data_IF_119099258664
#
_entry.id   IF_119099258664
#
_cell.length_a   1.000
_cell.length_b   1.000
_cell.length_c   1.000
_cell.angle_alpha   90.00
_cell.angle_beta   90.00
_cell.angle_gamma   90.00
#
_symmetry.space_group_name_H-M   'P 1'
#
loop_
_entity.id
_entity.type
_entity.pdbx_description
1 polymer ?
#
# COMPACT_ATOMS: atom_id res chain seq x y z
N UNK A 1 -0.53 -6.48 -31.64
CA UNK A 1 -1.22 -8.03 -31.75
C UNK A 1 -1.96 -8.72 -33.23
N UNK A 2 -2.54 -7.50 -33.38
CA UNK A 2 -3.54 -7.37 -34.29
C UNK A 2 -2.82 -7.42 -35.38
N UNK A 3 -1.30 -6.79 -35.57
CA UNK A 3 -0.76 -6.50 -36.68
C UNK A 3 -0.06 -7.62 -37.62
N UNK A 4 0.24 -9.07 -36.81
CA UNK A 4 0.32 -10.20 -37.65
C UNK A 4 -0.65 -10.91 -38.35
N UNK A 5 -1.88 -10.52 -37.22
CA UNK A 5 -3.20 -11.40 -37.67
C UNK A 5 -3.36 -10.96 -39.10
N UNK A 6 -3.83 -12.62 -39.67
CA UNK A 6 -3.50 -13.60 -39.16
C UNK A 6 -2.55 -14.40 -39.28
N UNK A 7 -1.15 -14.19 -39.88
CA UNK A 7 -0.40 -14.80 -40.39
C UNK A 7 0.70 -15.00 -39.41
N UNK A 8 0.84 -14.97 -38.31
CA UNK A 8 1.45 -15.68 -36.94
C UNK A 8 0.50 -15.13 -35.76
N UNK A 9 0.90 -15.83 -34.90
CA UNK A 9 0.28 -15.49 -33.88
C UNK A 9 -1.25 -15.97 -33.84
N UNK A 10 -1.85 -16.71 -34.66
CA UNK A 10 -3.48 -16.75 -34.69
C UNK A 10 -4.44 -17.03 -33.54
N UNK A 11 -3.60 -18.31 -33.21
CA UNK A 11 -3.97 -18.82 -31.61
C UNK A 11 -4.55 -18.05 -30.87
N UNK A 12 -3.65 -16.80 -30.57
CA UNK A 12 -3.72 -16.23 -29.14
C UNK A 12 -5.11 -15.47 -29.80
N UNK A 13 -5.81 -15.25 -30.29
CA UNK A 13 -7.21 -14.74 -31.00
C UNK A 13 -7.78 -15.15 -31.31
N UNK A 14 -7.81 -16.00 -32.18
CA UNK A 14 -8.86 -17.14 -31.89
C UNK A 14 -9.26 -18.06 -31.33
N UNK A 15 -8.46 -18.26 -29.91
CA UNK A 15 -8.61 -18.89 -28.74
C UNK A 15 -9.02 -18.21 -27.74
N UNK A 16 -9.26 -16.94 -27.83
CA UNK A 16 -9.19 -15.78 -26.87
C UNK A 16 -8.43 -15.83 -25.76
N UNK A 17 -7.10 -15.73 -26.17
CA UNK A 17 -5.69 -16.08 -25.29
C UNK A 17 -5.55 -14.66 -24.90
N UNK A 18 -5.77 -13.52 -25.81
CA UNK A 18 -4.99 -11.84 -25.79
C UNK A 18 -6.02 -11.08 -26.72
N UNK A 19 -7.24 -11.40 -27.34
CA UNK A 19 -8.50 -11.25 -27.67
C UNK A 19 -9.91 -11.12 -27.02
N UNK A 20 -10.85 -10.77 -26.36
CA UNK A 20 -10.54 -8.96 -26.22
C UNK A 20 -9.82 -8.80 -24.92
N UNK A 21 -8.39 -7.90 -25.24
CA UNK A 21 -7.70 -7.42 -23.83
C UNK A 21 -8.53 -7.14 -22.59
N UNK A 22 -7.50 -7.84 -21.81
CA UNK A 22 -8.50 -8.03 -20.37
C UNK A 22 -8.94 -6.72 -20.10
N UNK A 23 -7.70 -5.55 -20.05
CA UNK A 23 -8.15 -4.23 -19.50
C UNK A 23 -6.82 -2.94 -20.50
N UNK A 24 -7.64 -1.69 -20.27
CA UNK A 24 -7.05 -0.47 -21.10
C UNK A 24 -7.06 0.35 -20.13
N UNK A 25 -6.23 1.57 -19.65
CA UNK A 25 -6.43 2.75 -19.59
C UNK A 25 -5.83 3.47 -20.50
N UNK A 26 -6.31 4.98 -20.08
CA UNK A 26 -5.79 5.94 -21.18
C UNK A 26 -6.52 7.08 -20.96
N UNK A 27 -6.02 8.52 -21.24
CA UNK A 27 -6.87 9.52 -20.91
C UNK A 27 -8.34 9.71 -21.28
N UNK A 28 -9.29 10.41 -20.98
CA UNK A 28 -10.39 10.77 -21.29
C UNK A 28 -10.76 11.40 -22.93
N UNK A 29 -9.63 11.82 -23.48
CA UNK A 29 -9.55 12.18 -24.99
C UNK A 29 -9.24 10.72 -25.54
N UNK A 30 -9.09 9.81 -25.38
CA UNK A 30 -8.95 8.89 -26.01
C UNK A 30 -10.61 7.76 -26.58
N UNK A 31 -11.54 8.45 -25.49
CA UNK A 31 -12.94 8.23 -25.89
C UNK A 31 -13.48 8.29 -27.47
N UNK A 32 -12.50 9.37 -27.88
CA UNK A 32 -12.55 9.82 -29.56
C UNK A 32 -11.37 9.86 -30.31
N UNK A 33 -10.51 8.94 -29.73
CA UNK A 33 -9.33 8.25 -30.48
C UNK A 33 -9.28 6.82 -30.50
N UNK A 34 -8.17 6.72 -29.65
CA UNK A 34 -7.50 4.98 -29.46
C UNK A 34 -8.72 3.85 -29.04
N UNK A 35 -9.51 4.09 -28.01
CA UNK A 35 -10.64 3.18 -27.69
C UNK A 35 -11.42 3.08 -28.41
N UNK A 36 -11.80 4.04 -29.23
CA UNK A 36 -12.91 4.23 -30.05
C UNK A 36 -12.58 3.36 -31.67
N UNK A 37 -11.29 3.62 -31.68
CA UNK A 37 -10.58 2.91 -33.41
C UNK A 37 -10.86 1.52 -32.73
N UNK A 38 -9.95 1.10 -31.42
CA UNK A 38 -9.94 -0.27 -31.34
C UNK A 38 -11.21 -0.79 -31.40
N UNK A 39 -12.38 -0.27 -30.70
CA UNK A 39 -13.33 -1.14 -30.42
C UNK A 39 -14.28 -0.86 -31.63
N UNK A 40 -14.69 -0.08 -32.68
CA UNK A 40 -14.72 0.05 -33.95
C UNK A 40 -14.38 -1.07 -34.71
N UNK A 41 -12.73 -1.21 -34.83
CA UNK A 41 -12.44 -2.31 -35.52
C UNK A 41 -12.43 -3.93 -35.22
N UNK A 42 -12.55 -3.60 -33.61
CA UNK A 42 -12.53 -5.27 -33.33
C UNK A 42 -14.42 -5.39 -33.21
N UNK A 43 -15.09 -4.72 -33.63
CA UNK A 43 -16.82 -5.01 -33.98
C UNK A 43 -17.03 -5.56 -35.23
N UNK A 44 -16.53 -4.44 -36.44
CA UNK A 44 -16.22 -5.16 -37.35
C UNK A 44 -15.72 -6.02 -38.19
N UNK A 45 -14.77 -6.17 -37.22
CA UNK A 45 -13.71 -7.66 -37.85
C UNK A 45 -13.78 -9.30 -37.01
N UNK A 46 -14.58 -8.80 -35.83
CA UNK A 46 -14.69 -10.15 -35.14
C UNK A 46 -15.64 -9.82 -34.40
N UNK A 47 -16.59 -9.24 -34.55
CA UNK A 47 -18.63 -9.35 -33.90
C UNK A 47 -18.16 -9.22 -32.34
N UNK A 48 -17.23 -8.32 -31.39
CA UNK A 48 -16.56 -8.42 -30.38
C UNK A 48 -16.28 -6.95 -29.83
N UNK A 49 -15.82 -7.32 -28.65
CA UNK A 49 -15.81 -5.93 -27.88
C UNK A 49 -14.30 -5.71 -27.68
N UNK A 50 -13.82 -4.84 -27.85
CA UNK A 50 -12.19 -4.79 -28.57
C UNK A 50 -11.60 -5.23 -26.44
N UNK A 51 -11.80 -4.83 -26.06
CA UNK A 51 -11.31 -5.05 -23.66
C UNK A 51 -12.74 -5.41 -23.10
N UNK A 52 -12.25 -5.93 -22.20
CA UNK A 52 -13.66 -6.23 -21.15
C UNK A 52 -13.56 -5.35 -19.81
N UNK A 53 -12.13 -4.43 -19.82
CA UNK A 53 -12.37 -3.41 -18.67
C UNK A 53 -11.29 -2.28 -18.72
N UNK A 54 -11.86 -0.93 -18.72
CA UNK A 54 -11.45 0.40 -19.32
C UNK A 54 -11.81 1.05 -17.95
N UNK A 55 -10.04 1.53 -17.64
CA UNK A 55 -10.34 3.25 -16.93
C UNK A 55 -9.94 4.03 -17.89
N UNK A 56 -10.65 5.41 -18.00
CA UNK A 56 -10.41 6.13 -18.58
C UNK A 56 -10.12 7.48 -17.77
N UNK A 57 -8.89 8.14 -18.05
CA UNK A 57 -7.93 9.00 -16.75
C UNK A 57 -8.81 10.36 -16.93
N UNK A 58 -8.82 10.95 -15.78
CA UNK A 58 -9.15 12.41 -15.81
C UNK A 58 -8.06 13.03 -16.11
N UNK A 59 -7.82 14.83 -15.89
CA UNK A 59 -7.13 15.49 -16.64
C UNK A 59 -5.93 15.58 -15.01
N UNK A 60 -4.78 16.02 -15.36
CA UNK A 60 -3.62 16.63 -14.13
C UNK A 60 -4.20 17.79 -14.61
N UNK A 61 -4.53 18.49 -13.74
CA UNK A 61 -4.54 20.20 -13.43
C UNK A 61 -3.90 20.65 -12.46
N UNK A 62 -3.37 22.20 -12.54
CA UNK A 62 -2.39 22.66 -11.47
C UNK A 62 -3.11 22.74 -10.37
N UNK A 63 -2.70 23.04 -8.71
CA UNK A 63 -3.27 23.29 -7.65
C UNK A 63 -4.52 24.12 -7.52
N UNK A 64 -4.74 24.84 -8.61
CA UNK A 64 -6.32 25.56 -8.71
C UNK A 64 -7.05 25.03 -9.25
N UNK A 65 -6.88 24.17 -9.75
CA UNK A 65 -8.12 23.31 -10.84
C UNK A 65 -7.99 23.81 -12.16
N UNK A 66 -6.68 24.32 -12.56
CA UNK A 66 -7.01 24.94 -13.71
C UNK A 66 -5.97 23.85 -15.36
N UNK A 67 -6.37 23.49 -15.75
CA UNK A 67 -5.80 23.04 -17.19
C UNK A 67 -3.71 23.44 -17.23
N UNK A 68 -3.17 22.41 -17.14
CA UNK A 68 -1.72 22.73 -17.33
C UNK A 68 -1.04 23.18 -18.60
N UNK A 69 -0.83 24.18 -18.82
CA UNK A 69 -0.06 24.37 -19.98
C UNK A 69 1.28 25.11 -20.03
N UNK A 70 1.84 25.05 -20.98
CA UNK A 70 3.46 26.08 -21.00
C UNK A 70 3.21 27.46 -20.74
N UNK A 71 2.34 27.48 -21.69
CA UNK A 71 1.48 29.04 -22.42
C UNK A 71 1.79 29.82 -20.74
N UNK A 72 0.93 29.27 -19.88
CA UNK A 72 0.15 29.74 -18.67
C UNK A 72 1.51 29.50 -17.72
N UNK A 73 2.49 28.93 -17.62
CA UNK A 73 3.77 28.51 -17.10
C UNK A 73 3.38 27.95 -15.50
N UNK A 74 2.09 27.32 -15.35
CA UNK A 74 1.63 26.56 -14.47
C UNK A 74 1.97 24.73 -14.89
N UNK A 75 2.84 24.68 -15.79
CA UNK A 75 2.82 22.99 -15.92
C UNK A 75 3.95 22.62 -15.21
N UNK A 76 3.90 21.55 -14.36
CA UNK A 76 5.25 21.38 -13.86
C UNK A 76 6.15 20.34 -14.50
N UNK A 77 7.17 20.13 -14.63
CA UNK A 77 7.95 19.94 -15.17
C UNK A 77 8.15 18.44 -14.56
N UNK A 78 7.76 17.05 -14.99
CA UNK A 78 7.63 15.98 -14.47
C UNK A 78 9.06 15.21 -14.22
N UNK A 79 10.21 15.66 -14.71
CA UNK A 79 11.55 15.22 -15.04
C UNK A 79 12.08 15.46 -13.67
N UNK A 80 12.11 16.89 -12.86
CA UNK A 80 12.41 17.67 -12.10
C UNK A 80 11.93 17.38 -10.80
N UNK A 81 10.21 16.79 -11.14
CA UNK A 81 9.44 16.60 -9.95
C UNK A 81 9.95 14.92 -9.35
N UNK A 82 10.12 14.04 -10.62
CA UNK A 82 10.83 12.93 -10.23
C UNK A 82 12.29 12.77 -9.71
N UNK A 83 12.74 13.56 -9.95
CA UNK A 83 14.31 14.16 -9.49
C UNK A 83 14.16 14.43 -7.96
N UNK A 84 13.92 15.40 -7.63
CA UNK A 84 13.33 15.94 -6.27
C UNK A 84 13.04 15.15 -5.27
N UNK A 85 11.91 14.04 -5.94
CA UNK A 85 10.82 13.58 -4.56
C UNK A 85 10.72 12.24 -4.62
N UNK A 86 11.22 11.97 -6.05
CA UNK A 86 11.20 10.29 -6.58
C UNK A 86 10.15 9.97 -6.79
N UNK A 87 10.52 8.64 -7.54
CA UNK A 87 9.23 8.42 -8.36
C UNK A 87 8.25 8.00 -7.26
N UNK A 88 8.54 6.62 -6.65
CA UNK A 88 7.35 6.32 -5.70
C UNK A 88 6.80 7.06 -5.43
N UNK A 89 7.50 8.50 -4.42
CA UNK A 89 6.41 9.37 -3.71
C UNK A 89 5.56 10.05 -4.55
N UNK A 90 5.94 10.18 -5.76
CA UNK A 90 5.02 11.23 -7.05
C UNK A 90 3.97 10.26 -7.15
N UNK A 91 3.94 8.81 -7.63
CA UNK A 91 3.10 7.61 -8.16
C UNK A 91 2.04 7.50 -7.11
N UNK A 92 2.53 7.48 -5.64
CA UNK A 92 1.76 7.18 -4.76
C UNK A 92 1.14 8.23 -4.30
N UNK A 93 1.54 9.34 -4.70
CA UNK A 93 0.94 10.76 -4.20
C UNK A 93 -0.50 10.99 -5.48
N UNK A 94 -0.08 10.78 -6.70
CA UNK A 94 -1.12 10.41 -7.61
C UNK A 94 -2.35 9.55 -7.64
N UNK A 95 -1.72 8.27 -6.84
CA UNK A 95 -2.86 7.36 -6.68
C UNK A 95 -3.59 7.69 -5.90
N UNK A 96 -3.14 8.01 -4.53
CA UNK A 96 -3.92 8.25 -3.39
C UNK A 96 -4.22 9.60 -3.38
N UNK A 97 -4.06 10.50 -4.28
CA UNK A 97 -4.76 11.65 -4.00
C UNK A 97 -5.71 12.07 -4.92
N UNK A 98 -6.66 11.23 -6.20
CA UNK A 98 -7.53 11.43 -6.43
C UNK A 98 -7.80 10.17 -7.21
N UNK A 99 -9.01 9.45 -7.84
CA UNK A 99 -9.40 8.19 -8.15
C UNK A 99 -8.92 8.21 -9.38
N UNK A 100 -8.68 7.53 -10.55
CA UNK A 100 -7.85 7.46 -11.97
C UNK A 100 -9.04 8.10 -12.91
N UNK A 101 -10.12 7.96 -12.93
CA UNK A 101 -10.97 8.51 -13.75
C UNK A 101 -11.49 10.22 -13.28
N UNK A 102 -11.00 10.44 -11.89
CA UNK A 102 -11.48 12.40 -11.21
C UNK A 102 -10.24 12.64 -11.77
N UNK A 103 -10.50 14.35 -11.95
CA UNK A 103 -9.18 14.99 -12.49
C UNK A 103 -8.71 15.32 -11.18
N UNK A 104 -7.20 15.24 -11.18
CA UNK A 104 -6.20 15.00 -10.18
C UNK A 104 -5.73 16.86 -10.36
N UNK A 105 -5.86 17.10 -9.14
CA UNK A 105 -5.38 18.59 -8.64
C UNK A 105 -3.35 18.28 -8.28
N UNK A 106 -2.75 18.73 -9.18
CA UNK A 106 -1.46 18.25 -8.79
C UNK A 106 -0.86 19.61 -7.91
N UNK A 107 -0.52 19.17 -6.74
CA UNK A 107 0.30 20.18 -5.79
C UNK A 107 1.79 18.56 -5.24
N UNK A 108 2.69 19.80 -5.36
CA UNK A 108 4.36 19.15 -5.22
C UNK A 108 4.19 18.85 -3.55
N UNK A 109 3.58 20.09 -2.42
CA UNK A 109 3.18 19.69 -1.33
C UNK A 109 2.74 18.48 -0.74
N UNK A 110 1.87 18.06 -1.74
CA UNK A 110 1.10 16.42 -0.87
C UNK A 110 1.71 15.51 -1.37
N UNK A 111 3.28 15.73 -2.77
CA UNK A 111 4.23 14.60 -2.45
C UNK A 111 5.28 14.59 -1.44
N UNK A 112 5.38 16.11 -0.84
CA UNK A 112 6.20 15.81 0.35
C UNK A 112 5.47 15.40 1.40
N UNK A 113 4.12 15.50 1.71
CA UNK A 113 3.42 14.79 3.07
C UNK A 113 3.41 13.73 2.28
N UNK A 114 3.15 13.07 1.53
CA UNK A 114 2.87 11.47 1.47
C UNK A 114 4.83 10.96 1.52
N UNK A 115 5.58 11.45 0.91
CA UNK A 115 6.81 11.09 1.40
C UNK A 115 6.90 11.29 2.88
N UNK A 116 7.18 12.23 3.27
CA UNK A 116 6.79 11.80 5.34
C UNK A 116 6.17 11.22 6.00
N UNK A 117 4.37 11.40 5.67
CA UNK A 117 3.97 10.66 6.48
C UNK A 117 3.70 9.58 6.38
N UNK A 118 4.04 8.93 4.88
CA UNK A 118 3.87 7.32 4.48
C UNK A 118 5.09 6.41 4.48
N UNK A 119 5.70 6.94 3.45
CA UNK A 119 6.91 6.69 3.18
C UNK A 119 8.66 6.78 4.84
N UNK A 120 8.41 8.05 4.90
CA UNK A 120 9.04 8.10 6.24
C UNK A 120 8.76 7.13 7.57
N UNK A 121 7.09 7.21 7.77
CA UNK A 121 6.60 6.47 8.49
C UNK A 121 7.07 5.00 8.68
N UNK A 122 7.33 4.18 7.46
CA UNK A 122 7.67 2.86 7.34
C UNK A 122 8.94 2.22 6.85
N UNK A 123 9.61 3.79 6.68
CA UNK A 123 11.13 3.94 6.89
C UNK A 123 11.70 3.89 8.41
N UNK A 124 11.17 4.26 9.65
CA UNK A 124 11.62 5.11 10.37
C UNK A 124 11.19 3.36 11.24
N UNK A 125 10.10 2.61 10.68
CA UNK A 125 9.53 1.48 11.07
C UNK A 125 10.67 0.35 10.92
N UNK A 126 10.88 0.20 9.65
CA UNK A 126 11.77 -0.35 9.26
C UNK A 126 13.48 -0.55 10.10
N UNK A 127 14.08 1.08 9.82
CA UNK A 127 14.89 1.27 10.92
C UNK A 127 14.55 1.19 12.51
N UNK A 128 13.41 0.88 12.98
CA UNK A 128 13.54 0.56 15.11
C UNK A 128 14.13 -0.91 14.41
N UNK A 129 12.93 -1.68 13.68
CA UNK A 129 13.12 -2.91 13.36
C UNK A 129 14.22 -3.46 13.20
N UNK A 130 15.59 -2.92 12.54
CA UNK A 130 16.78 -3.55 12.01
C UNK A 130 17.92 -3.26 12.80
N UNK A 131 17.63 -1.87 13.78
CA UNK A 131 18.45 -1.38 14.95
C UNK A 131 18.37 -2.69 16.06
N UNK A 132 17.09 -2.98 16.36
CA UNK A 132 16.97 -4.03 17.73
C UNK A 132 17.40 -5.76 16.80
N UNK A 133 17.22 -6.11 15.92
CA UNK A 133 17.40 -7.17 15.02
C UNK A 133 18.56 -7.42 15.17
N UNK A 134 19.03 -5.92 14.45
CA UNK A 134 20.68 -6.59 14.35
C UNK A 134 21.70 -6.41 15.98
N UNK A 135 21.13 -6.13 17.06
CA UNK A 135 21.70 -6.20 18.33
C UNK A 135 21.51 -7.75 19.03
N UNK A 136 20.09 -8.06 18.66
CA UNK A 136 19.54 -9.23 19.22
C UNK A 136 19.66 -10.49 18.29
N UNK A 137 20.77 -10.15 16.92
CA UNK A 137 20.98 -11.11 16.03
C UNK A 137 19.76 -11.88 15.71
N UNK A 138 18.75 -11.37 15.45
CA UNK A 138 17.78 -12.08 15.02
C UNK A 138 17.23 -12.47 13.19
N UNK A 139 17.70 -13.37 13.31
CA UNK A 139 17.81 -14.02 11.28
C UNK A 139 16.78 -14.74 11.40
N UNK A 140 15.54 -14.52 11.79
CA UNK A 140 13.66 -15.52 11.71
C UNK A 140 14.58 -17.05 11.36
N UNK A 141 15.38 -17.52 12.16
CA UNK A 141 16.32 -18.74 12.47
C UNK A 141 15.05 -19.70 13.27
N UNK A 142 14.43 -19.32 14.26
CA UNK A 142 13.36 -19.56 14.82
C UNK A 142 12.00 -20.18 14.57
N UNK A 143 11.29 -21.14 15.24
CA UNK A 143 9.82 -21.66 14.24
C UNK A 143 9.04 -20.81 15.32
N UNK A 144 8.07 -21.15 13.79
CA UNK A 144 7.02 -19.70 13.57
C UNK A 144 6.26 -20.04 15.42
N UNK A 145 5.43 -19.05 15.94
CA UNK A 145 4.94 -19.12 16.87
C UNK A 145 3.68 -18.86 16.38
N UNK A 146 3.03 -19.56 16.81
CA UNK A 146 1.70 -20.27 16.68
C UNK A 146 1.05 -18.91 16.83
N UNK A 147 -0.42 -18.70 16.14
CA UNK A 147 -1.25 -17.29 16.95
C UNK A 147 -1.74 -17.63 18.41
N UNK A 148 -2.08 -18.74 18.34
CA UNK A 148 -2.44 -18.94 19.66
C UNK A 148 -1.87 -18.69 21.00
N UNK A 149 -0.20 -19.04 20.81
CA UNK A 149 0.93 -18.39 21.68
C UNK A 149 1.27 -17.26 21.51
N UNK A 150 1.00 -16.30 20.76
CA UNK A 150 1.29 -14.85 20.66
C UNK A 150 0.54 -13.78 21.68
N UNK A 151 0.87 -12.58 22.11
CA UNK A 151 0.12 -11.49 23.29
C UNK A 151 -0.75 -10.97 22.29
N UNK A 152 -1.97 -10.60 22.77
CA UNK A 152 -3.39 -10.18 22.04
C UNK A 152 -2.87 -9.01 20.90
N UNK A 153 -1.72 -8.10 21.76
CA UNK A 153 -1.27 -7.00 20.74
C UNK A 153 -0.82 -7.67 19.04
N UNK A 154 0.39 -8.48 19.43
CA UNK A 154 0.22 -9.43 17.89
C UNK A 154 -0.62 -10.02 17.19
N UNK A 155 -1.39 -10.57 18.06
CA UNK A 155 -2.58 -10.92 17.65
C UNK A 155 -4.08 -9.83 16.61
N UNK A 156 -3.82 -9.26 17.62
CA UNK A 156 -4.24 -7.71 16.47
C UNK A 156 -3.79 -7.32 15.60
N UNK A 157 -2.53 -6.89 15.55
CA UNK A 157 -2.12 -6.76 14.30
C UNK A 157 -2.19 -7.52 13.42
N UNK A 158 -1.78 -8.89 13.41
CA UNK A 158 -1.92 -9.50 12.43
C UNK A 158 -3.57 -10.11 11.79
N UNK A 159 -4.18 -9.93 12.92
CA UNK A 159 -5.93 -9.70 12.26
C UNK A 159 -5.78 -8.14 11.13
N UNK A 160 -5.78 -6.92 11.97
CA UNK A 160 -5.87 -5.98 10.80
C UNK A 160 -4.76 -6.08 9.69
N UNK A 161 -3.89 -6.39 9.68
CA UNK A 161 -3.23 -7.39 8.20
C UNK A 161 -3.52 -8.56 7.51
N UNK A 162 -4.54 -9.00 7.78
CA UNK A 162 -5.44 -9.91 7.02
C UNK A 162 -6.28 -9.65 6.63
N UNK A 163 -7.33 -8.81 7.26
CA UNK A 163 -8.13 -7.57 6.86
C UNK A 163 -7.77 -6.46 6.11
N UNK A 164 -6.29 -5.74 6.11
CA UNK A 164 -5.95 -5.33 5.28
C UNK A 164 -5.88 -5.88 3.75
N UNK A 165 -5.21 -7.33 3.41
CA UNK A 165 -5.03 -7.94 2.50
C UNK A 165 -6.09 -8.28 1.65
N UNK A 166 -7.15 -8.79 2.65
CA UNK A 166 -8.64 -9.14 1.86
C UNK A 166 -9.09 -7.56 1.32
N UNK A 167 -9.31 -6.31 1.94
CA UNK A 167 -9.73 -5.73 1.36
C UNK A 167 -8.83 -4.94 -0.01
N UNK A 168 -7.80 -4.75 -0.03
CA UNK A 168 -6.31 -4.33 -1.01
C UNK A 168 -6.53 -5.50 -2.30
N UNK A 169 -6.70 -6.61 -1.86
CA UNK A 169 -7.08 -7.72 -2.61
C UNK A 169 -8.24 -7.05 -3.57
N UNK A 170 -9.38 -6.98 -3.46
CA UNK A 170 -10.44 -6.77 -3.47
C UNK A 170 -10.67 -5.01 -4.55
N UNK A 171 -10.15 -4.28 -3.95
CA UNK A 171 -9.78 -3.08 -4.30
C UNK A 171 -8.58 -2.74 -6.16
N UNK A 172 -7.61 -3.81 -5.74
CA UNK A 172 -7.08 -4.19 -7.07
C UNK A 172 -7.90 -5.18 -8.37
N UNK A 173 -8.84 -5.61 -7.46
CA UNK A 173 -9.42 -6.68 -8.59
C UNK A 173 -10.46 -5.87 -9.41
N UNK A 174 -11.14 -4.68 -8.54
CA UNK A 174 -12.07 -3.99 -9.43
C UNK A 174 -11.21 -2.41 -9.87
N UNK A 175 -10.51 -2.38 -10.07
CA UNK A 175 -9.53 -1.45 -10.77
C UNK A 175 -9.54 -0.33 -9.75
N UNK A 176 -9.56 -0.05 -8.37
CA UNK A 176 -9.84 0.84 -7.29
C UNK A 176 -8.64 1.45 -6.67
N UNK A 177 -7.18 1.60 -7.35
CA UNK A 177 -6.11 1.66 -6.47
C UNK A 177 -5.74 2.82 -5.80
N UNK A 178 -6.78 3.88 -5.87
CA UNK A 178 -6.79 4.96 -4.83
C UNK A 178 -7.09 4.30 -3.62
N UNK A 179 -8.24 3.99 -3.77
CA UNK A 179 -8.74 2.53 -1.83
C UNK A 179 -7.49 1.97 -1.43
N UNK A 180 -6.93 1.23 -2.91
CA UNK A 180 -5.94 0.36 -2.00
C UNK A 180 -4.86 0.76 -1.52
N UNK A 181 -3.86 2.70 -1.57
CA UNK A 181 -2.86 3.21 -1.76
C UNK A 181 -3.23 3.96 -0.51
N UNK A 182 -4.56 4.14 0.02
CA UNK A 182 -5.53 4.62 1.42
C UNK A 182 -5.11 3.64 2.23
N UNK A 183 -5.96 2.42 2.27
CA UNK A 183 -6.39 1.55 3.65
C UNK A 183 -4.81 1.08 3.88
N UNK A 184 -3.77 0.96 2.69
CA UNK A 184 -1.93 0.68 3.09
C UNK A 184 -1.64 1.71 3.73
N UNK A 185 -1.65 2.92 3.63
CA UNK A 185 -1.35 4.27 4.06
C UNK A 185 -1.52 4.09 5.53
N UNK A 186 -3.09 3.93 5.99
CA UNK A 186 -3.65 4.50 6.93
C UNK A 186 -3.00 2.96 7.63
N UNK A 187 -3.42 1.66 7.64
CA UNK A 187 -2.93 0.74 8.05
C UNK A 187 -1.28 1.37 8.51
N UNK A 188 -0.61 1.72 7.56
CA UNK A 188 0.99 1.73 8.27
C UNK A 188 1.20 2.70 9.39
N UNK A 189 0.49 4.01 9.17
CA UNK A 189 0.78 4.88 9.90
C UNK A 189 -0.11 4.71 11.13
N UNK A 190 -1.14 4.51 10.89
CA UNK A 190 -1.91 4.51 12.16
C UNK A 190 -2.23 3.33 12.79
N UNK A 191 -2.32 1.98 12.75
CA UNK A 191 -2.48 0.59 13.41
C UNK A 191 -0.47 0.35 13.57
N UNK A 192 0.17 -0.02 12.72
CA UNK A 192 1.52 -0.35 12.56
C UNK A 192 2.36 0.08 13.68
N UNK A 193 2.54 1.70 12.90
CA UNK A 193 3.57 2.86 13.88
C UNK A 193 2.93 3.10 14.92
N UNK A 194 1.50 4.02 15.40
CA UNK A 194 1.32 4.66 15.95
C UNK A 194 0.82 4.01 17.08
N UNK A 195 0.11 2.67 16.84
CA UNK A 195 -0.01 1.99 17.93
C UNK A 195 0.95 0.63 18.40
N UNK A 196 0.78 -0.17 17.77
CA UNK A 196 1.65 -1.78 17.69
C UNK A 196 3.19 -1.43 18.21
N UNK A 197 3.76 -0.50 17.16
CA UNK A 197 5.62 -0.38 17.66
C UNK A 197 5.27 0.79 18.43
N UNK A 198 4.31 1.50 18.91
CA UNK A 198 4.40 2.44 19.99
C UNK A 198 4.18 1.50 20.98
N UNK A 199 3.55 0.86 21.50
CA UNK A 199 3.19 -0.15 22.59
C UNK A 199 4.21 -1.39 22.77
N UNK A 200 4.52 -2.07 21.54
CA UNK A 200 5.43 -2.96 21.72
C UNK A 200 7.14 -2.48 21.95
N UNK A 201 7.22 -1.29 22.05
CA UNK A 201 8.95 -1.02 22.19
C UNK A 201 9.45 -1.31 22.92
N UNK A 202 8.84 -1.35 24.11
CA UNK A 202 9.81 -2.01 25.36
C UNK A 202 10.07 -3.26 24.96
N UNK A 203 9.37 -4.31 24.49
CA UNK A 203 9.56 -5.80 23.99
C UNK A 203 10.86 -5.76 23.48
N UNK A 204 11.74 -4.98 22.73
CA UNK A 204 12.54 -4.78 21.62
C UNK A 204 13.87 -4.48 22.27
N UNK A 205 13.49 -2.98 23.40
CA UNK A 205 14.55 -2.64 23.77
C UNK A 205 14.95 -3.18 25.40
N UNK A 206 13.95 -3.85 26.31
CA UNK A 206 14.15 -4.39 27.27
C UNK A 206 13.35 -6.10 27.55
N UNK A 207 14.09 -6.94 27.63
CA UNK A 207 13.38 -8.44 27.70
C UNK A 207 14.69 -8.98 27.12
N UNK A 208 14.72 -10.23 28.00
CA UNK A 208 14.91 -11.31 27.24
C UNK A 208 14.66 -11.60 25.82
N UNK A 209 15.87 -12.41 25.30
CA UNK A 209 15.49 -12.83 23.53
C UNK A 209 14.79 -14.00 24.02
N UNK A 210 13.41 -14.19 24.03
CA UNK A 210 12.74 -15.02 24.45
C UNK A 210 11.87 -14.57 23.41
N UNK A 211 10.28 -15.81 24.15
CA UNK A 211 9.26 -15.84 22.98
C UNK A 211 8.88 -14.89 22.77
N UNK A 212 8.23 -14.05 23.80
CA UNK A 212 7.17 -12.41 23.50
C UNK A 212 8.57 -11.94 23.01
N UNK A 213 9.67 -11.73 22.71
CA UNK A 213 10.61 -11.15 22.16
C UNK A 213 10.56 -11.16 20.91
N UNK A 214 10.68 -12.49 19.97
CA UNK A 214 10.96 -13.50 19.14
C UNK A 214 9.44 -13.33 18.18
N UNK A 215 8.01 -12.79 19.11
CA UNK A 215 6.73 -13.06 18.72
C UNK A 215 7.13 -11.58 17.81
N UNK A 216 7.25 -10.48 18.75
CA UNK A 216 7.35 -9.43 17.78
C UNK A 216 8.07 -8.92 17.21
N UNK A 217 9.18 -9.90 16.79
CA UNK A 217 9.76 -9.70 15.59
C UNK A 217 9.48 -9.98 14.36
N UNK A 218 8.93 -11.66 14.98
CA UNK A 218 8.11 -12.35 14.24
C UNK A 218 7.34 -11.44 13.38
N UNK A 219 6.51 -10.53 14.11
CA UNK A 219 5.34 -9.84 13.81
C UNK A 219 5.27 -8.94 12.91
N UNK A 220 6.44 -7.84 13.14
CA UNK A 220 6.81 -6.66 12.79
C UNK A 220 7.55 -7.36 11.34
N UNK A 221 8.74 -8.40 11.04
CA UNK A 221 8.62 -8.76 9.96
C UNK A 221 7.35 -8.97 8.91
N UNK A 222 6.48 -9.74 9.54
CA UNK A 222 5.46 -9.97 8.55
C UNK A 222 4.51 -9.02 7.95
N UNK A 223 4.20 -7.85 9.14
CA UNK A 223 3.60 -6.69 8.63
C UNK A 223 4.33 -6.56 7.72
N UNK A 224 5.87 -5.77 7.88
CA UNK A 224 6.62 -5.37 6.41
C UNK A 224 6.37 -5.74 5.51
N UNK A 225 6.98 -7.18 5.36
CA UNK A 225 6.66 -7.54 4.00
C UNK A 225 5.79 -7.70 3.52
N UNK A 226 4.38 -7.85 4.03
CA UNK A 226 3.22 -8.34 3.89
C UNK A 226 2.91 -6.45 3.11
N UNK A 227 3.55 -5.26 3.60
CA UNK A 227 2.72 -3.96 2.92
C UNK A 227 4.04 -3.89 2.10
N UNK A 228 4.95 -4.69 1.84
CA UNK A 228 5.90 -4.35 0.50
C UNK A 228 5.20 -5.18 -0.26
N UNK A 229 4.68 -6.25 -0.52
CA UNK A 229 4.05 -7.03 -1.45
C UNK A 229 2.02 -6.41 -2.24
N UNK A 230 2.04 -5.72 -0.97
CA UNK A 230 0.41 -4.73 -1.18
C UNK A 230 0.78 -3.92 -1.76
N UNK A 231 2.08 -3.17 -1.81
CA UNK A 231 2.41 -1.55 -2.56
C UNK A 231 2.98 -1.92 -3.56
N UNK A 232 3.97 -2.84 -3.69
CA UNK A 232 4.69 -3.05 -4.43
C UNK A 232 3.98 -2.65 -6.11
N UNK A 233 2.82 -2.74 -6.46
CA UNK A 233 2.15 -2.61 -7.89
C UNK A 233 2.68 -0.65 -8.23
N UNK A 234 2.21 0.04 -6.65
CA UNK A 234 2.16 1.59 -6.86
C UNK A 234 3.39 2.06 -6.77
N UNK A 235 4.34 1.84 -5.71
CA UNK A 235 6.17 1.89 -5.46
C UNK A 235 7.20 1.06 -5.22
N UNK A 236 6.95 0.70 -6.95
CA UNK A 236 8.01 -0.50 -7.28
C UNK A 236 9.71 -0.51 -6.77
N UNK A 237 10.08 0.66 -6.25
CA UNK A 237 11.30 0.65 -6.22
C UNK A 237 11.69 0.70 -4.69
N UNK A 238 10.79 1.59 -3.82
CA UNK A 238 11.13 1.20 -2.25
C UNK A 238 10.40 -0.02 -1.62
N UNK A 239 9.44 -0.69 -2.14
CA UNK A 239 8.69 -1.77 -1.97
C UNK A 239 9.98 -3.06 -2.21
N UNK A 240 10.59 -2.89 -3.40
CA UNK A 240 11.23 -3.91 -3.83
C UNK A 240 12.74 -3.75 -2.81
N UNK A 241 12.93 -2.89 -2.29
CA UNK A 241 14.52 -2.41 -1.59
C UNK A 241 13.71 -2.86 -0.47
N UNK A 242 12.58 -2.64 -0.13
CA UNK A 242 12.24 -2.88 1.48
C UNK A 242 12.39 -4.82 2.23
N UNK A 243 11.73 -4.90 0.55
CA UNK A 243 11.68 -6.51 0.42
C UNK A 243 13.04 -7.29 1.28
N UNK A 244 13.77 -6.92 0.11
CA UNK A 244 14.97 -7.37 -0.54
C UNK A 244 16.07 -7.20 1.03
N UNK A 245 15.64 -6.32 1.63
CA UNK A 245 16.68 -5.52 2.94
C UNK A 245 16.06 -6.44 4.04
N UNK A 246 14.82 -6.86 4.33
CA UNK A 246 14.22 -7.70 5.25
C UNK A 246 15.07 -9.04 4.75
N UNK A 247 14.78 -9.32 3.76
CA UNK A 247 14.95 -11.05 3.31
C UNK A 247 16.69 -11.25 3.29
N UNK A 248 17.31 -10.23 3.30
CA UNK A 248 18.55 -10.49 3.24
C UNK A 248 19.45 -11.01 4.11
N UNK A 249 18.85 -10.81 5.58
CA UNK A 249 19.20 -11.26 6.88
C UNK A 249 18.39 -12.90 7.42
N UNK A 250 17.26 -12.69 6.38
CA UNK A 250 16.24 -13.71 6.98
C UNK A 250 15.91 -15.04 6.48
N UNK A 251 16.01 -14.58 4.61
CA UNK A 251 16.37 -15.46 3.98
C UNK A 251 14.70 -16.50 3.91
N UNK A 252 13.51 -15.73 4.10
CA UNK A 252 12.32 -16.42 4.44
C UNK A 252 11.91 -16.18 3.28
N UNK A 253 12.12 -15.50 2.25
CA UNK A 253 11.39 -15.24 0.47
C UNK A 253 11.67 -15.89 -0.11
N UNK A 254 11.53 -16.72 -0.50
CA UNK A 254 12.44 -17.72 -1.93
C UNK A 254 12.34 -16.81 -3.48
N UNK A 255 12.10 -15.38 -3.37
CA UNK A 255 12.11 -14.59 -5.03
C UNK A 255 12.75 -13.37 -4.52
N UNK A 256 13.89 -13.50 -5.73
CA UNK A 256 14.98 -12.10 -5.77
C UNK A 256 14.11 -11.06 -6.03
N UNK A 257 12.87 -10.66 -5.86
CA UNK A 257 11.94 -9.49 -5.83
C UNK A 257 11.13 -9.26 -5.42
N UNK A 258 10.62 -8.08 -4.77
CA UNK A 258 9.31 -8.50 -4.65
C UNK A 258 8.09 -8.42 -5.93
N UNK A 259 8.33 -7.98 -6.70
CA UNK A 259 7.98 -8.17 -8.37
C UNK A 259 8.01 -9.58 -8.73
N UNK A 260 8.18 -10.67 -8.39
CA UNK A 260 8.51 -12.14 -8.27
C UNK A 260 7.36 -12.89 -7.57
N UNK A 261 7.36 -12.18 -6.60
CA UNK A 261 7.21 -12.80 -4.87
C UNK A 261 4.69 -13.16 -5.65
N UNK A 262 4.64 -13.92 -5.00
CA UNK A 262 3.12 -13.74 -4.96
C UNK A 262 2.39 -13.09 -4.07
N UNK A 263 1.07 -12.35 -4.53
CA UNK A 263 0.66 -11.63 -3.79
C UNK A 263 -0.15 -12.03 -2.75
N UNK A 264 -0.22 -11.55 -1.94
CA UNK A 264 -0.27 -11.80 -0.06
C UNK A 264 -1.68 -12.38 -0.11
N UNK A 265 -2.06 -13.71 -0.06
CA UNK A 265 -3.13 -14.69 0.25
C UNK A 265 -3.39 -14.71 1.85
N UNK A 266 -5.34 -14.17 1.87
CA UNK A 266 -5.82 -13.75 2.89
C UNK A 266 -5.76 -14.80 4.16
N UNK A 267 -5.41 -15.37 5.14
CA UNK A 267 -5.81 -16.27 6.18
C UNK A 267 -6.40 -16.22 7.11
N UNK A 268 -7.55 -16.39 6.49
CA UNK A 268 -8.68 -16.21 7.20
C UNK A 268 -9.07 -16.67 8.34
N UNK A 269 -8.31 -17.65 9.02
CA UNK A 269 -8.09 -18.02 10.22
C UNK A 269 -7.25 -16.98 10.94
N UNK A 270 -6.69 -16.07 10.61
CA UNK A 270 -6.22 -14.86 11.70
C UNK A 270 -6.62 -13.89 11.99
N UNK A 271 -8.18 -13.40 11.49
CA UNK A 271 -8.89 -12.82 11.36
C UNK A 271 -9.76 -12.55 12.71
N UNK A 272 -9.73 -11.87 13.91
CA UNK A 272 -10.68 -11.83 14.43
C UNK A 272 -11.16 -10.52 14.65
N UNK A 273 -12.45 -10.27 14.26
CA UNK A 273 -13.08 -8.95 14.04
C UNK A 273 -14.09 -8.49 15.83
N UNK A 274 -13.71 -9.19 16.45
CA UNK A 274 -14.09 -8.48 17.84
C UNK A 274 -12.59 -8.15 18.60
N UNK A 275 -11.89 -8.25 18.92
CA UNK A 275 -10.26 -8.13 18.86
C UNK A 275 -10.26 -6.57 18.09
N UNK A 276 -10.34 -6.88 17.03
CA UNK A 276 -10.22 -5.68 15.88
C UNK A 276 -11.02 -4.63 16.51
N UNK A 277 -12.67 -4.42 16.60
CA UNK A 277 -13.27 -3.43 17.07
C UNK A 277 -13.08 -3.18 18.65
N UNK A 278 -13.01 -4.08 19.47
CA UNK A 278 -11.88 -3.77 21.26
C UNK A 278 -10.58 -2.68 20.88
N UNK A 279 -9.90 -3.42 20.09
CA UNK A 279 -9.21 -2.22 20.29
C UNK A 279 -9.03 -0.88 19.43
N UNK A 280 -10.10 -1.14 18.30
CA UNK A 280 -10.84 0.28 17.49
C UNK A 280 -11.56 1.28 18.79
N UNK A 281 -12.25 0.44 19.65
CA UNK A 281 -12.86 0.91 20.79
C UNK A 281 -11.64 1.47 21.94
N UNK A 282 -10.53 1.06 21.99
CA UNK A 282 -9.59 1.21 22.87
C UNK A 282 -8.94 2.79 22.28
N UNK A 283 -8.79 2.94 21.33
CA UNK A 283 -8.20 3.49 20.55
C UNK A 283 -9.32 4.67 20.25
N UNK A 284 -10.04 4.83 20.09
CA UNK A 284 -11.68 5.88 19.57
C UNK A 284 -11.40 6.48 21.58
N UNK A 285 -11.56 5.56 22.60
CA UNK A 285 -11.64 5.98 24.23
C UNK A 285 -10.24 7.29 24.71
N UNK A 286 -9.21 6.02 24.36
CA UNK A 286 -7.53 7.00 24.23
C UNK A 286 -7.79 8.24 23.51
N UNK A 287 -8.39 8.38 21.95
CA UNK A 287 -8.09 9.74 21.51
C UNK A 287 -9.04 10.64 22.09
N UNK A 288 -10.59 10.34 22.59
CA UNK A 288 -11.41 11.47 23.55
C UNK A 288 -10.95 11.55 24.33
N UNK A 289 -9.90 10.98 25.32
CA UNK A 289 -9.68 11.32 26.76
C UNK A 289 -8.63 12.13 26.34
N UNK A 290 -7.73 12.10 25.42
CA UNK A 290 -6.56 13.78 25.24
C UNK A 290 -6.97 14.45 24.81
N UNK A 291 -8.08 14.48 24.11
CA UNK A 291 -8.54 15.42 23.46
C UNK A 291 -9.71 16.28 24.53
N UNK A 292 -10.12 15.39 25.43
CA UNK A 292 -10.91 16.28 27.02
C UNK A 292 -9.50 16.83 27.48
N UNK A 293 -8.54 16.03 27.52
CA UNK A 293 -7.04 16.62 28.80
C UNK A 293 -6.61 17.90 27.43
N UNK A 294 -6.71 17.80 26.79
CA UNK A 294 -5.94 19.08 26.06
C UNK A 294 -7.04 20.23 26.26
N UNK A 295 -8.21 20.05 26.21
CA UNK A 295 -9.07 21.40 26.12
C UNK A 295 -9.05 21.46 27.70
N UNK A 296 -9.15 20.74 28.85
CA UNK A 296 -9.21 21.53 29.95
C UNK A 296 -7.39 21.89 30.37
N UNK A 297 -7.08 21.51 29.49
CA UNK A 297 -5.16 22.31 29.58
C UNK A 297 -4.58 21.08 31.23
N UNK A 298 -4.87 19.96 30.97
CA UNK A 298 -4.60 18.67 31.88
C UNK A 298 -3.41 18.28 31.28
N UNK A 299 -2.60 17.60 31.85
CA UNK A 299 -1.08 17.31 31.56
C UNK A 299 -1.33 15.88 31.66
N UNK A 300 -1.08 15.43 30.08
CA UNK A 300 -1.13 13.83 29.73
C UNK A 300 -0.67 13.00 30.82
N UNK A 301 0.36 12.99 32.05
CA UNK A 301 0.66 12.33 32.66
C UNK A 301 0.53 12.78 34.11
N UNK A 302 -0.55 13.72 34.31
CA UNK A 302 -1.09 14.02 35.65
C UNK A 302 -2.26 13.08 36.07
N UNK A 303 -2.35 12.30 36.96
CA UNK A 303 -3.36 11.59 38.05
C UNK A 303 -4.89 12.30 37.75
N UNK A 304 -5.88 11.47 37.61
CA UNK A 304 -7.38 12.18 38.05
C UNK A 304 -7.77 10.78 38.46
N UNK A 305 -8.71 11.06 39.83
CA UNK A 305 -9.78 10.45 40.57
C UNK A 305 -10.86 9.70 39.35
N UNK A 306 -11.23 10.14 38.88
CA UNK A 306 -12.14 9.93 37.65
C UNK A 306 -11.97 10.62 36.11
N UNK A 307 -12.37 9.36 35.52
CA UNK A 307 -12.30 9.95 33.63
C UNK A 307 -13.94 10.56 33.59
#
# INVERSE_FOLDING_TARGET
AQWHYPFENKELIDQNKAFPADFIAEGVDQTRGWFYTLHAIATMVFDSVAYKNVVSNGLVLDKNGQKMSKRLGNATDPFETLSTYGADATRWYMISNANPWDNLKFDVEGIEEVKRKFFGTLYNTYSFFTLYANIDKFSYAEADISSQDRPEIDRWILSELNSLVEKVDAYYAYYEPTKAARVISEFTQEYLSNWYVRLSRRRFWKGEYETDKISAYQTLYTCMVTIAKLGAPIAPFFMDRLYLDLNSATNKETFESVHLADFPSVQAALIDKNLERKMEQAQTISSLVLSLRAKEKIKVRQPLQKI
#
